data_IF_016324616375
#
_entry.id   IF_016324616375
#
_cell.length_a   1.000
_cell.length_b   1.000
_cell.length_c   1.000
_cell.angle_alpha   90.00
_cell.angle_beta   90.00
_cell.angle_gamma   90.00
#
_symmetry.space_group_name_H-M   'P 1'
#
loop_
_entity.id
_entity.type
_entity.pdbx_description
1 polymer ?
#
# COMPACT_ATOMS: atom_id res chain seq x y z
N UNK A 1 1.35 10.50 -13.80
CA UNK A 1 0.43 9.49 -14.50
C UNK A 1 0.99 7.91 -14.00
N UNK A 2 0.85 7.61 -13.02
CA UNK A 2 1.14 6.55 -12.41
C UNK A 2 1.48 5.23 -13.16
N UNK A 3 2.48 4.35 -12.83
CA UNK A 3 2.84 3.68 -13.72
C UNK A 3 2.00 2.28 -12.39
N UNK A 4 1.16 1.70 -13.28
CA UNK A 4 0.16 -0.28 -12.43
C UNK A 4 0.42 -1.30 -13.14
N UNK A 5 1.08 -1.92 -11.85
CA UNK A 5 1.70 -3.13 -12.33
C UNK A 5 0.79 -4.05 -11.45
N UNK A 6 -0.50 -4.84 -12.54
CA UNK A 6 -1.35 -5.79 -11.71
C UNK A 6 -1.20 -7.29 -12.23
N UNK A 7 0.07 -7.78 -13.19
CA UNK A 7 0.02 -8.80 -13.45
C UNK A 7 -0.29 -9.97 -12.46
N UNK A 8 0.44 -9.66 -10.91
CA UNK A 8 1.04 -10.54 -10.13
C UNK A 8 -0.37 -10.78 -9.35
N UNK A 9 -1.49 -10.22 -9.36
CA UNK A 9 -2.47 -10.02 -8.58
C UNK A 9 -4.04 -10.67 -9.66
N UNK A 10 -4.58 -11.62 -8.69
CA UNK A 10 -5.78 -12.23 -8.99
C UNK A 10 -7.25 -11.20 -9.18
N UNK A 11 -6.73 -10.01 -8.70
CA UNK A 11 -7.97 -9.43 -8.74
C UNK A 11 -9.18 -9.76 -7.40
N UNK A 12 -8.47 -10.36 -6.99
CA UNK A 12 -9.36 -10.33 -5.46
C UNK A 12 -9.36 -9.69 -4.47
N UNK A 13 -10.72 -9.28 -3.74
CA UNK A 13 -10.56 -8.39 -2.54
C UNK A 13 -10.99 -6.88 -3.01
N UNK A 14 -12.13 -6.83 -2.47
CA UNK A 14 -12.66 -5.10 -2.69
C UNK A 14 -11.60 -3.81 -1.91
N UNK A 15 -11.40 -4.15 -0.92
CA UNK A 15 -10.65 -3.23 -0.64
C UNK A 15 -8.85 -3.10 -0.86
N UNK A 16 -8.82 -4.04 -1.87
CA UNK A 16 -7.38 -3.97 -2.45
C UNK A 16 -7.53 -3.13 -3.34
N UNK A 17 -8.90 -3.08 -4.00
CA UNK A 17 -8.82 -2.32 -5.30
C UNK A 17 -9.45 -1.33 -4.71
N UNK A 18 -10.15 -0.58 -3.62
CA UNK A 18 -10.35 0.62 -3.36
C UNK A 18 -9.13 1.49 -2.67
N UNK A 19 -7.81 0.13 -2.18
CA UNK A 19 -6.53 0.83 -1.82
C UNK A 19 -6.20 1.63 -3.09
N UNK A 20 -6.00 0.50 -4.52
CA UNK A 20 -5.20 1.22 -5.50
C UNK A 20 -5.81 2.13 -6.39
N UNK A 21 -7.15 2.77 -5.85
CA UNK A 21 -7.82 3.91 -6.79
C UNK A 21 -7.89 5.15 -5.78
N UNK A 22 -7.36 5.01 -4.63
CA UNK A 22 -6.78 6.47 -3.91
C UNK A 22 -5.83 6.39 -3.80
N UNK A 23 -4.65 5.70 -4.08
CA UNK A 23 -3.42 5.89 -4.49
C UNK A 23 -2.81 6.15 -5.95
N UNK A 24 -3.69 6.08 -6.79
CA UNK A 24 -3.89 6.26 -7.90
C UNK A 24 -4.26 7.74 -8.29
N UNK A 25 -4.89 8.56 -7.40
CA UNK A 25 -5.39 9.56 -7.58
C UNK A 25 -4.30 10.40 -6.69
N UNK A 26 -3.06 10.01 -5.95
CA UNK A 26 -2.13 11.07 -5.24
C UNK A 26 -1.21 10.82 -6.30
N UNK A 27 -0.63 12.67 -6.95
CA UNK A 27 0.42 12.46 -7.79
C UNK A 27 1.22 12.15 -7.43
N UNK A 28 1.96 12.60 -6.18
CA UNK A 28 3.51 11.96 -5.81
C UNK A 28 3.52 10.51 -6.01
N UNK A 29 2.48 9.75 -6.02
CA UNK A 29 2.89 8.06 -6.46
C UNK A 29 3.17 7.84 -7.99
N UNK A 30 4.35 7.26 -7.89
CA UNK A 30 5.27 7.09 -8.90
C UNK A 30 4.89 5.66 -9.85
N UNK A 31 5.01 4.86 -8.81
CA UNK A 31 4.45 3.32 -9.27
C UNK A 31 3.87 2.76 -8.59
N UNK A 32 2.98 1.79 -8.81
CA UNK A 32 2.23 0.84 -8.10
C UNK A 32 2.11 -0.68 -8.52
N UNK A 33 2.76 -1.32 -7.57
CA UNK A 33 2.35 -2.63 -8.14
C UNK A 33 1.98 -3.46 -7.26
N UNK A 34 1.03 -4.51 -7.66
CA UNK A 34 -0.01 -5.20 -6.73
C UNK A 34 0.03 -7.20 -7.06
N UNK A 35 0.61 -7.80 -5.97
CA UNK A 35 0.97 -9.20 -5.93
C UNK A 35 -0.59 -10.00 -4.91
N UNK A 36 -0.52 -11.01 -5.37
CA UNK A 36 -1.41 -11.95 -4.45
C UNK A 36 -0.33 -12.72 -3.26
N UNK A 37 -0.48 -12.53 -2.20
CA UNK A 37 0.71 -13.30 -1.39
C UNK A 37 0.27 -14.56 -0.83
N UNK A 38 0.90 -15.40 -0.87
CA UNK A 38 1.26 -16.95 -1.04
C UNK A 38 -0.10 -17.81 0.10
N UNK A 39 0.12 -16.81 1.31
CA UNK A 39 -0.83 -16.84 2.65
C UNK A 39 -2.08 -16.86 1.88
N UNK A 40 -2.51 -16.47 1.46
CA UNK A 40 -4.39 -16.71 0.49
C UNK A 40 -4.70 -18.02 0.81
N UNK A 41 -5.76 -18.13 1.51
CA UNK A 41 -6.21 -19.60 1.70
C UNK A 41 -8.39 -19.54 1.72
N UNK A 42 -8.23 -20.34 1.53
CA UNK A 42 -9.96 -20.40 1.38
C UNK A 42 -10.51 -21.65 2.63
N UNK A 43 -11.50 -21.43 3.50
CA UNK A 43 -12.13 -22.64 4.38
C UNK A 43 -13.41 -22.73 4.42
N UNK A 44 -13.62 -24.02 5.02
CA UNK A 44 -14.94 -24.24 5.27
C UNK A 44 -15.84 -22.81 6.16
N UNK A 45 -14.91 -22.04 6.89
CA UNK A 45 -15.53 -21.05 7.38
C UNK A 45 -15.33 -19.89 7.56
N UNK A 46 -13.89 -19.73 6.56
CA UNK A 46 -13.45 -18.39 6.17
C UNK A 46 -12.66 -18.35 4.67
N UNK A 47 -12.49 -17.03 4.04
CA UNK A 47 -11.68 -16.49 3.21
C UNK A 47 -10.74 -15.81 3.81
N UNK A 48 -9.51 -16.07 3.26
CA UNK A 48 -8.55 -15.22 3.79
C UNK A 48 -7.58 -14.48 2.46
N UNK A 49 -8.23 -13.08 2.43
CA UNK A 49 -7.12 -12.87 1.40
C UNK A 49 -6.21 -12.23 1.89
N UNK A 50 -4.85 -11.98 0.99
CA UNK A 50 -3.49 -11.46 1.25
C UNK A 50 -3.13 -11.21 0.48
N UNK A 51 -3.02 -9.74 0.35
CA UNK A 51 -2.18 -8.95 -1.09
C UNK A 51 -1.12 -7.94 -0.75
N UNK A 52 -0.82 -7.89 -1.40
CA UNK A 52 1.06 -7.35 -0.97
C UNK A 52 1.20 -5.95 -2.16
N UNK A 53 1.01 -4.61 -1.94
CA UNK A 53 1.29 -3.36 -2.65
C UNK A 53 3.02 -2.90 -2.56
N UNK A 54 3.26 -3.08 -3.30
CA UNK A 54 4.44 -1.64 -3.57
C UNK A 54 4.37 -0.73 -4.42
N UNK A 55 4.67 0.18 -3.46
CA UNK A 55 4.60 1.47 -3.28
C UNK A 55 6.03 2.34 -4.22
N UNK A 56 6.36 2.95 -5.41
CA UNK A 56 7.54 3.92 -5.56
C UNK A 56 6.87 5.13 -5.55
N UNK A 57 7.67 5.98 -4.67
CA UNK A 57 7.15 7.36 -4.72
C UNK A 57 8.29 8.16 -5.71
N UNK A 58 7.59 9.42 -6.45
CA UNK A 58 8.13 9.78 -7.24
C UNK A 58 9.34 10.86 -6.37
N UNK A 59 10.83 10.71 -7.22
CA UNK A 59 12.00 11.39 -6.47
C UNK A 59 12.14 12.72 -7.06
N UNK A 60 12.33 13.53 -6.18
CA UNK A 60 13.03 14.69 -6.37
C UNK A 60 14.37 15.51 -6.08
N UNK A 61 15.52 15.71 -7.36
CA UNK A 61 16.53 16.08 -7.06
C UNK A 61 16.51 17.51 -6.24
N UNK A 62 16.94 17.22 -4.85
CA UNK A 62 17.10 18.15 -4.17
C UNK A 62 18.36 18.28 -4.10
N UNK A 63 18.96 19.75 -4.07
CA UNK A 63 20.30 20.35 -3.50
C UNK A 63 20.56 20.44 -1.80
N UNK A 64 21.30 18.67 -1.84
CA UNK A 64 22.00 19.52 -0.13
C UNK A 64 23.06 19.38 0.00
N UNK A 65 23.62 20.19 0.82
CA UNK A 65 24.73 20.12 1.48
C UNK A 65 25.40 19.41 2.37
N UNK A 66 26.34 18.16 2.10
CA UNK A 66 27.20 17.23 2.58
C UNK A 66 28.77 18.18 3.31
N UNK A 67 28.92 17.61 4.21
CA UNK A 67 30.10 17.50 4.69
C UNK A 67 31.17 16.56 4.38
N UNK A 68 31.92 16.74 3.04
CA UNK A 68 32.86 15.94 2.80
C UNK A 68 34.20 15.77 3.63
N UNK A 69 34.76 14.42 4.19
CA UNK A 69 35.46 14.50 5.03
C UNK A 69 35.03 14.80 6.53
N UNK A 70 33.50 15.39 6.72
CA UNK A 70 33.23 15.62 8.20
C UNK A 70 33.63 17.13 8.39
N UNK A 71 34.38 17.89 7.68
CA UNK A 71 34.37 19.32 7.79
C UNK A 71 34.35 20.17 6.57
N UNK A 72 34.97 19.61 5.30
CA UNK A 72 34.43 19.96 3.47
C UNK A 72 33.02 20.35 2.81
N UNK A 73 32.23 21.55 3.02
CA UNK A 73 31.01 21.51 2.73
C UNK A 73 31.44 21.54 1.14
N UNK A 74 30.44 20.23 0.55
CA UNK A 74 30.38 20.06 -0.48
C UNK A 74 28.46 20.05 -1.26
N UNK A 75 28.08 20.80 -2.17
CA UNK A 75 26.95 20.50 -2.40
C UNK A 75 26.92 19.24 -3.49
N UNK A 76 25.76 18.54 -3.02
CA UNK A 76 25.81 17.52 -3.96
C UNK A 76 24.03 17.23 -4.49
N UNK A 77 23.97 16.77 -5.38
CA UNK A 77 22.25 16.57 -5.75
C UNK A 77 22.14 15.37 -5.30
N UNK A 78 21.06 15.02 -4.20
CA UNK A 78 20.40 13.49 -4.12
C UNK A 78 19.32 13.45 -4.25
N UNK A 79 18.51 12.78 -4.84
CA UNK A 79 17.04 11.90 -5.23
C UNK A 79 16.91 11.72 -3.75
N UNK A 80 15.48 12.35 -3.36
CA UNK A 80 14.71 12.30 -2.22
C UNK A 80 13.19 11.75 -3.19
N UNK A 81 12.83 10.66 -2.51
CA UNK A 81 11.23 10.53 -2.25
C UNK A 81 10.92 12.14 -2.14
N UNK A 82 9.49 12.30 -2.98
CA UNK A 82 8.45 13.69 -2.68
C UNK A 82 7.65 13.02 -1.36
N UNK A 83 7.52 11.39 -1.18
CA UNK A 83 6.39 11.64 0.49
C UNK A 83 7.22 10.37 0.77
N UNK A 84 6.91 10.29 2.21
CA UNK A 84 6.97 8.87 2.86
C UNK A 84 6.01 7.73 2.79
N UNK A 85 6.18 6.78 3.41
CA UNK A 85 4.96 5.83 3.63
C UNK A 85 4.01 6.08 4.92
N UNK A 86 4.53 7.03 5.65
CA UNK A 86 3.97 7.55 6.55
C UNK A 86 3.13 9.30 5.86
N UNK A 87 3.43 9.82 5.72
CA UNK A 87 2.78 10.56 4.91
C UNK A 87 1.77 10.36 3.91
N UNK A 88 1.92 8.54 3.54
CA UNK A 88 0.93 8.34 2.07
C UNK A 88 -0.18 7.71 3.34
N UNK A 89 -0.04 7.17 4.01
CA UNK A 89 -0.76 6.66 5.31
C UNK A 89 -1.72 7.77 5.86
N UNK A 90 -1.28 8.47 6.48
CA UNK A 90 -1.87 9.79 6.31
C UNK A 90 -2.63 10.55 5.20
N UNK A 91 -2.47 10.55 4.49
CA UNK A 91 -3.26 10.78 3.17
C UNK A 91 -4.38 9.97 3.22
N UNK A 92 -4.24 8.43 3.04
CA UNK A 92 -4.91 7.28 3.30
C UNK A 92 -6.05 7.68 4.29
N UNK A 93 -5.73 8.17 5.59
CA UNK A 93 -6.79 8.43 6.73
C UNK A 93 -7.67 9.20 5.97
N UNK A 94 -7.62 10.30 5.29
CA UNK A 94 -8.38 11.28 4.87
C UNK A 94 -9.24 10.52 4.30
N UNK A 95 -9.38 9.39 3.83
CA UNK A 95 -10.36 8.91 2.81
C UNK A 95 -11.38 8.24 3.31
N UNK A 96 -12.61 8.61 3.48
CA UNK A 96 -13.72 7.77 4.13
C UNK A 96 -13.42 6.18 3.07
N UNK A 97 -13.18 6.24 2.22
CA UNK A 97 -13.65 4.38 1.80
C UNK A 97 -12.07 3.76 2.54
N UNK A 98 -10.95 4.42 2.96
CA UNK A 98 -9.62 3.53 3.26
C UNK A 98 -9.95 3.78 4.98
N UNK A 99 -9.35 5.06 5.56
CA UNK A 99 -9.56 5.33 6.85
C UNK A 99 -8.06 5.13 7.20
N UNK A 100 -7.93 4.52 8.67
CA UNK A 100 -6.75 4.74 9.31
C UNK A 100 -5.82 3.05 8.87
N UNK A 101 -4.78 2.96 8.81
CA UNK A 101 -3.99 1.98 8.50
C UNK A 101 -4.03 1.09 10.50
N UNK A 102 -4.03 -0.21 10.64
CA UNK A 102 -3.94 -0.75 11.76
C UNK A 102 -2.20 -1.02 11.85
N UNK A 103 -1.56 -0.62 11.29
CA UNK A 103 -0.11 -0.66 11.27
C UNK A 103 0.61 0.16 10.22
N UNK A 104 1.79 0.76 11.05
CA UNK A 104 2.62 1.41 9.76
C UNK A 104 3.79 1.93 10.51
N UNK A 105 5.16 1.93 9.95
CA UNK A 105 6.09 1.68 10.04
C UNK A 105 7.01 2.68 9.01
N UNK A 106 8.25 3.18 8.81
CA UNK A 106 8.96 3.73 7.56
C UNK A 106 9.20 2.70 6.13
N UNK A 107 8.91 1.50 6.64
CA UNK A 107 9.22 0.38 5.43
C UNK A 107 8.10 -0.33 5.09
N UNK A 108 6.21 -0.10 6.10
CA UNK A 108 5.32 -1.16 5.43
C UNK A 108 3.95 -0.65 6.40
N UNK A 109 2.99 -0.73 5.71
CA UNK A 109 1.84 -0.15 6.48
C UNK A 109 0.72 -1.74 6.05
N UNK A 110 -0.16 -1.76 7.16
CA UNK A 110 -0.78 -2.91 7.31
C UNK A 110 -2.51 -2.39 7.05
N UNK A 111 -3.09 -3.11 6.52
CA UNK A 111 -4.61 -2.95 6.87
C UNK A 111 -5.05 -4.50 6.63
N UNK A 112 -5.97 -4.82 7.85
CA UNK A 112 -6.76 -5.77 8.28
C UNK A 112 -8.54 -5.48 8.29
N UNK A 113 -9.08 -6.15 7.07
CA UNK A 113 -10.54 -6.14 7.29
C UNK A 113 -11.52 -7.45 7.25
N UNK A 114 -12.44 -7.14 7.91
CA UNK A 114 -13.01 -8.27 8.33
C UNK A 114 -14.34 -7.84 7.87
N UNK A 115 -15.42 -9.15 7.64
CA UNK A 115 -16.43 -8.75 7.28
C UNK A 115 -17.09 -10.26 7.06
N UNK A 116 -18.50 -10.27 7.45
CA UNK A 116 -19.14 -11.69 7.29
C UNK A 116 -20.25 -11.57 6.09
N UNK A 117 -20.41 -12.01 5.60
CA UNK A 117 -20.78 -12.64 3.86
C UNK A 117 -21.35 -13.51 4.56
N UNK A 118 -22.87 -13.38 4.65
CA UNK A 118 -23.87 -14.37 3.89
C UNK A 118 -24.23 -14.40 2.58
N UNK A 119 -24.22 -15.84 1.66
CA UNK A 119 -24.72 -15.86 0.07
C UNK A 119 -26.10 -16.05 0.07
N UNK A 120 -26.68 -15.10 -0.70
CA UNK A 120 -28.20 -15.76 -0.96
C UNK A 120 -28.66 -17.03 -0.72
N UNK A 121 -29.80 -17.26 -0.36
CA UNK A 121 -30.34 -18.88 0.27
C UNK A 121 -29.24 -19.50 0.71
N UNK A 122 -27.83 -19.07 1.79
CA UNK A 122 -27.22 -19.91 2.23
C UNK A 122 -28.00 -19.27 3.76
N UNK A 123 -27.89 -20.24 4.68
CA UNK A 123 -27.83 -19.98 5.87
C UNK A 123 -26.33 -19.86 6.81
N UNK A 124 -25.33 -20.29 6.47
CA UNK A 124 -24.40 -20.49 6.86
C UNK A 124 -23.35 -19.43 6.33
N UNK A 125 -23.06 -18.36 6.81
CA UNK A 125 -22.14 -17.51 6.20
C UNK A 125 -20.88 -17.75 6.33
N UNK A 126 -19.60 -17.21 5.71
CA UNK A 126 -18.13 -17.35 5.85
C UNK A 126 -17.85 -15.45 6.64
N UNK A 127 -16.83 -16.21 7.19
CA UNK A 127 -15.87 -14.94 7.36
C UNK A 127 -15.21 -14.14 6.49
N UNK A 128 -14.89 -13.38 5.21
CA UNK A 128 -14.22 -12.60 4.94
C UNK A 128 -12.96 -11.80 5.36
N UNK A 129 -11.73 -12.12 5.63
CA UNK A 129 -10.48 -11.46 6.02
C UNK A 129 -9.86 -11.17 5.12
N UNK A 130 -9.53 -9.55 4.30
CA UNK A 130 -8.12 -9.37 3.72
C UNK A 130 -7.66 -8.48 4.65
N UNK A 131 -6.13 -8.77 4.09
CA UNK A 131 -4.97 -8.49 4.61
C UNK A 131 -3.97 -7.82 3.79
N UNK A 132 -3.92 -6.31 3.28
CA UNK A 132 -3.66 -5.70 2.57
C UNK A 132 -2.29 -5.45 3.63
N UNK A 133 -0.77 -5.70 2.82
CA UNK A 133 0.42 -4.67 2.89
C UNK A 133 0.89 -3.85 1.98
N UNK A 134 1.57 -2.58 2.82
CA UNK A 134 1.80 -1.78 1.43
C UNK A 134 3.39 -1.69 1.95
N UNK A 135 4.37 -1.78 0.75
CA UNK A 135 6.01 -1.56 1.07
C UNK A 135 6.47 -0.50 0.02
N UNK A 136 6.84 0.47 0.63
CA UNK A 136 8.00 0.77 0.37
C UNK A 136 9.26 0.82 -1.14
N UNK A 137 9.29 0.81 -1.85
CA UNK A 137 10.44 0.66 -3.07
C UNK A 137 10.99 1.69 -3.73
#
# INVERSE_FOLDING_TARGET
MTNIETSEWSGEGTFTQTLIDAMTSIDDVGLLRVEDAPSTRVDVGYQFISNEIYVGFRTQAVQTRIRRFGFWPTTVVVDKNCMSLTDLGRLLSESPAVGDADYIDDGMMQYLRTERIVPPYQTRGYKLVELVRIYAV
#
